data_IF_785718675722
#
_entry.id   IF_785718675722
#
_cell.length_a   1.000
_cell.length_b   1.000
_cell.length_c   1.000
_cell.angle_alpha   90.00
_cell.angle_beta   90.00
_cell.angle_gamma   90.00
#
_symmetry.space_group_name_H-M   'P 1'
#
loop_
_entity.id
_entity.type
_entity.pdbx_description
1 polymer ?
#
# COMPACT_ATOMS: atom_id res chain seq x y z
N UNK A 1 -26.58 -20.79 2.83
CA UNK A 1 -25.47 -20.90 3.60
C UNK A 1 -24.96 -19.27 2.43
N UNK A 2 -24.31 -18.14 2.88
CA UNK A 2 -23.57 -17.44 1.98
C UNK A 2 -22.83 -17.67 1.78
N UNK A 3 -22.40 -18.25 0.39
CA UNK A 3 -21.02 -18.10 -0.34
C UNK A 3 -19.96 -17.37 0.26
N UNK A 4 -18.55 -17.64 0.95
CA UNK A 4 -17.70 -16.60 1.33
C UNK A 4 -17.15 -16.22 -0.04
N UNK A 5 -17.31 -15.05 -0.52
CA UNK A 5 -16.20 -15.43 -2.08
C UNK A 5 -15.23 -15.25 -2.42
N UNK A 6 -14.01 -16.07 -3.15
CA UNK A 6 -13.05 -16.15 -3.34
C UNK A 6 -12.11 -15.14 -2.84
N UNK A 7 -12.59 -13.76 -2.75
CA UNK A 7 -11.95 -12.38 -2.34
C UNK A 7 -12.00 -11.87 -1.43
N UNK A 8 -12.95 -11.95 -0.41
CA UNK A 8 -13.15 -11.98 0.94
C UNK A 8 -11.65 -13.03 1.68
N UNK A 9 -11.95 -14.28 0.76
CA UNK A 9 -11.09 -15.02 1.94
C UNK A 9 -9.55 -14.91 1.83
N UNK A 10 -9.34 -14.26 0.33
CA UNK A 10 -8.09 -14.16 -0.21
C UNK A 10 -7.45 -12.40 0.86
N UNK A 11 -8.22 -11.58 1.37
CA UNK A 11 -8.43 -10.59 1.81
C UNK A 11 -8.30 -11.05 3.37
N UNK A 12 -8.63 -11.95 3.51
CA UNK A 12 -8.41 -12.45 4.96
C UNK A 12 -6.83 -12.88 5.38
N UNK A 13 -6.93 -13.89 4.20
CA UNK A 13 -5.49 -14.57 4.02
C UNK A 13 -4.04 -13.44 3.79
N UNK A 14 -4.13 -12.04 3.02
CA UNK A 14 -3.26 -11.35 3.16
C UNK A 14 -3.16 -10.47 4.69
N UNK A 15 -3.84 -10.91 5.48
CA UNK A 15 -4.22 -9.57 7.11
C UNK A 15 -3.69 -10.86 7.93
N UNK A 16 -3.31 -12.73 7.44
CA UNK A 16 -3.50 -13.67 8.62
C UNK A 16 -1.75 -13.26 9.17
N UNK A 17 -2.10 -13.70 10.49
CA UNK A 17 -0.80 -13.88 11.40
C UNK A 17 -1.17 -15.22 11.97
N UNK A 18 -0.17 -16.13 11.80
CA UNK A 18 -0.27 -17.52 11.95
C UNK A 18 0.18 -17.39 13.65
N UNK A 19 0.33 -16.42 14.33
CA UNK A 19 0.60 -16.23 15.64
C UNK A 19 -0.11 -15.61 16.61
N UNK A 20 -1.20 -15.36 15.69
CA UNK A 20 -2.37 -14.69 16.70
C UNK A 20 -3.78 -15.88 16.40
N UNK A 21 -3.80 -16.28 17.66
CA UNK A 21 -4.93 -16.73 18.24
C UNK A 21 -6.23 -16.90 17.28
N UNK A 22 -6.48 -15.71 17.49
CA UNK A 22 -7.87 -15.02 16.89
C UNK A 22 -7.56 -15.49 15.53
N UNK A 23 -7.23 -15.38 14.89
CA UNK A 23 -6.27 -15.13 12.96
C UNK A 23 -6.71 -16.86 12.98
N UNK A 24 -6.36 -17.15 13.85
CA UNK A 24 -6.28 -18.82 13.43
C UNK A 24 -7.84 -19.28 13.79
N UNK A 25 -8.19 -19.04 15.09
CA UNK A 25 -9.56 -19.18 14.87
C UNK A 25 -10.83 -19.04 13.69
N UNK A 26 -10.42 -17.36 13.46
CA UNK A 26 -11.18 -16.58 12.56
C UNK A 26 -10.87 -17.84 11.04
N UNK A 27 -9.71 -18.43 10.79
CA UNK A 27 -9.61 -19.23 9.74
C UNK A 27 -9.65 -20.67 9.45
N UNK A 28 -9.74 -21.17 10.80
CA UNK A 28 -10.52 -22.69 10.89
C UNK A 28 -12.05 -22.48 10.43
N UNK A 29 -12.64 -21.47 10.84
CA UNK A 29 -14.26 -20.86 10.58
C UNK A 29 -14.41 -20.96 9.45
N UNK A 30 -13.39 -20.06 8.69
CA UNK A 30 -13.57 -19.57 7.15
C UNK A 30 -13.62 -21.05 6.11
N UNK A 31 -12.30 -21.97 6.62
CA UNK A 31 -11.88 -23.08 6.48
C UNK A 31 -12.96 -24.02 6.15
N UNK A 32 -13.87 -24.60 7.19
CA UNK A 32 -14.88 -25.10 7.29
C UNK A 32 -16.05 -24.68 6.34
N UNK A 33 -15.90 -23.43 6.14
CA UNK A 33 -17.30 -23.19 5.38
C UNK A 33 -16.37 -22.85 3.67
N UNK A 34 -15.12 -23.13 3.15
CA UNK A 34 -14.85 -22.74 1.91
C UNK A 34 -14.68 -24.34 1.40
N UNK A 35 -14.48 -24.32 -0.44
CA UNK A 35 -15.01 -25.96 -0.55
C UNK A 35 -13.94 -26.49 -0.72
N UNK A 36 -13.37 -28.12 -0.21
CA UNK A 36 -12.21 -28.62 0.05
C UNK A 36 -11.35 -28.44 -1.19
N UNK A 37 -11.72 -28.29 -2.93
CA UNK A 37 -11.24 -27.73 -3.89
C UNK A 37 -10.39 -26.36 -3.86
N UNK A 38 -10.84 -25.35 -3.16
CA UNK A 38 -10.25 -24.03 -3.13
C UNK A 38 -9.07 -24.12 -2.18
N UNK A 39 -8.35 -25.38 -1.07
CA UNK A 39 -7.88 -25.63 -0.02
C UNK A 39 -7.26 -26.39 -0.76
N UNK A 40 -6.81 -27.21 -1.85
CA UNK A 40 -5.74 -27.89 -2.77
C UNK A 40 -4.42 -27.17 -2.54
N UNK A 41 -3.14 -27.48 -2.33
CA UNK A 41 -2.08 -27.32 -2.50
C UNK A 41 -1.93 -26.96 -4.03
N UNK A 42 -2.27 -27.54 -4.72
CA UNK A 42 -2.13 -27.33 -5.97
C UNK A 42 -2.74 -26.36 -6.97
N UNK A 43 -3.98 -25.74 -5.93
CA UNK A 43 -4.35 -24.47 -6.24
C UNK A 43 -3.62 -23.36 -6.83
N UNK A 44 -3.56 -22.14 -8.00
CA UNK A 44 -2.68 -21.89 -8.97
C UNK A 44 -2.73 -20.30 -7.73
N UNK A 45 -3.61 -20.25 -6.74
CA UNK A 45 -3.82 -19.35 -5.56
C UNK A 45 -3.20 -19.73 -4.30
N UNK A 46 -2.91 -20.85 -4.56
CA UNK A 46 -2.08 -21.28 -3.06
C UNK A 46 -0.78 -21.36 -3.68
N UNK A 47 -0.43 -21.30 -4.66
CA UNK A 47 1.20 -21.29 -4.87
C UNK A 47 1.32 -20.01 -4.96
N UNK A 48 0.59 -18.84 -5.53
CA UNK A 48 0.61 -17.24 -5.79
C UNK A 48 0.80 -16.90 -4.29
N UNK A 49 0.36 -17.10 -3.18
CA UNK A 49 0.30 -16.90 -1.53
C UNK A 49 1.60 -17.58 -0.74
N UNK A 50 1.75 -18.83 -1.14
CA UNK A 50 2.97 -19.50 -0.71
C UNK A 50 4.43 -19.05 -0.98
N UNK A 51 4.67 -18.52 -2.28
CA UNK A 51 5.68 -17.77 -2.87
C UNK A 51 5.78 -16.30 -2.17
N UNK A 52 6.53 -15.71 -1.07
CA UNK A 52 6.75 -14.48 -0.31
C UNK A 52 6.98 -13.81 -1.89
N UNK A 53 6.15 -12.56 -2.01
CA UNK A 53 6.56 -11.40 -2.94
C UNK A 53 8.02 -11.43 -3.31
N UNK A 54 8.95 -11.43 -4.15
CA UNK A 54 9.88 -11.26 -4.26
C UNK A 54 10.72 -9.89 -3.35
N UNK A 55 11.15 -10.26 -2.67
CA UNK A 55 12.04 -9.58 -1.99
C UNK A 55 13.10 -8.26 -2.53
N UNK A 56 12.63 -7.23 -2.55
CA UNK A 56 13.30 -6.21 -3.43
C UNK A 56 14.79 -6.29 -2.65
N UNK A 57 15.82 -6.32 -4.15
CA UNK A 57 16.83 -6.69 -3.92
C UNK A 57 17.20 -5.57 -3.02
N UNK A 58 17.70 -6.12 -2.08
CA UNK A 58 18.34 -4.79 -1.06
C UNK A 58 19.59 -4.42 -1.86
N UNK A 59 19.65 -3.16 -3.11
CA UNK A 59 20.58 -2.35 -3.38
C UNK A 59 19.87 -0.63 -3.13
N UNK A 60 20.29 -0.61 -1.79
CA UNK A 60 19.98 0.85 -1.20
C UNK A 60 21.91 1.11 -1.89
N UNK A 61 22.14 1.08 -3.30
CA UNK A 61 23.58 1.97 -3.71
C UNK A 61 22.70 3.37 -3.72
N UNK A 62 23.13 4.45 -3.30
CA UNK A 62 23.28 5.76 -3.81
C UNK A 62 23.08 6.06 -5.34
N UNK A 63 22.03 5.97 -6.15
CA UNK A 63 22.31 5.94 -7.37
C UNK A 63 21.28 5.00 -8.40
N UNK A 64 19.87 4.90 -7.51
CA UNK A 64 18.62 4.05 -8.36
C UNK A 64 18.35 5.13 -9.56
N UNK A 65 17.56 4.84 -10.97
CA UNK A 65 17.54 5.75 -11.89
C UNK A 65 16.47 6.30 -11.54
N UNK A 66 16.70 7.57 -12.13
CA UNK A 66 15.49 8.53 -12.05
C UNK A 66 14.41 8.20 -13.08
N UNK A 67 13.13 7.22 -11.96
CA UNK A 67 11.64 7.10 -13.05
C UNK A 67 10.91 8.35 -13.17
N UNK A 68 10.55 9.33 -12.19
CA UNK A 68 10.12 10.35 -12.28
C UNK A 68 10.69 11.44 -11.76
N UNK A 69 11.10 12.69 -12.76
CA UNK A 69 11.13 14.08 -12.37
C UNK A 69 9.91 14.93 -11.72
N UNK A 70 10.44 16.15 -11.37
CA UNK A 70 9.55 16.94 -10.56
C UNK A 70 8.37 17.43 -11.33
N UNK A 71 8.95 17.48 -12.85
CA UNK A 71 7.81 18.22 -13.69
C UNK A 71 6.81 17.44 -14.05
N UNK A 72 7.18 15.97 -14.04
CA UNK A 72 6.29 14.83 -14.43
C UNK A 72 5.11 14.59 -13.31
N UNK A 73 5.62 14.63 -12.25
CA UNK A 73 5.15 14.91 -10.77
C UNK A 73 4.41 15.65 -10.72
N UNK A 74 4.43 16.97 -10.88
CA UNK A 74 3.72 18.53 -10.90
C UNK A 74 2.52 18.01 -11.87
N UNK A 75 2.63 17.61 -13.30
CA UNK A 75 1.60 17.24 -13.92
C UNK A 75 0.74 16.62 -14.12
N UNK A 76 1.28 15.41 -13.23
CA UNK A 76 0.25 14.49 -12.60
C UNK A 76 -0.73 15.06 -11.71
N UNK A 77 -0.20 15.67 -10.15
CA UNK A 77 -0.76 15.74 -9.33
C UNK A 77 -1.22 17.51 -9.58
N UNK A 78 -1.15 18.22 -10.87
CA UNK A 78 -2.04 19.06 -11.21
C UNK A 78 -1.55 20.33 -10.16
N UNK A 79 -0.11 20.55 -10.04
CA UNK A 79 0.39 21.55 -9.17
C UNK A 79 1.65 22.24 -9.96
N UNK A 80 1.94 23.42 -9.27
CA UNK A 80 3.23 23.85 -9.73
C UNK A 80 4.54 23.45 -9.42
N UNK A 81 5.00 22.80 -10.12
CA UNK A 81 6.39 22.35 -10.20
C UNK A 81 7.35 22.95 -8.40
N UNK A 82 7.04 23.93 -8.39
CA UNK A 82 7.79 24.65 -7.02
C UNK A 82 7.25 24.30 -5.70
N UNK A 83 5.90 23.86 -5.74
CA UNK A 83 5.71 22.95 -4.67
C UNK A 83 5.92 22.06 -4.17
N UNK A 84 6.85 21.69 -4.96
CA UNK A 84 6.89 20.12 -5.01
C UNK A 84 8.38 19.58 -4.61
N UNK A 85 8.97 19.90 -3.68
CA UNK A 85 10.58 20.02 -3.00
C UNK A 85 11.50 18.43 -3.43
N UNK A 86 12.33 18.90 -3.71
CA UNK A 86 13.25 17.87 -4.42
C UNK A 86 13.60 16.32 -2.83
N UNK A 87 13.57 16.73 -2.28
CA UNK A 87 13.73 15.81 -0.92
C UNK A 87 12.34 14.64 -1.53
N UNK A 88 11.43 15.44 -1.84
CA UNK A 88 10.13 14.25 -2.11
C UNK A 88 10.22 13.57 -3.51
N UNK A 89 10.95 14.35 -4.16
CA UNK A 89 11.06 13.32 -5.75
C UNK A 89 12.12 12.23 -5.61
N UNK A 90 12.88 12.74 -4.59
CA UNK A 90 13.81 12.08 -4.56
C UNK A 90 13.70 10.49 -3.66
N UNK A 91 12.57 10.76 -3.03
CA UNK A 91 12.03 9.99 -1.84
C UNK A 91 10.73 8.78 -2.75
N UNK A 92 10.30 9.51 -3.57
CA UNK A 92 9.10 8.81 -5.02
C UNK A 92 10.27 7.79 -5.54
N UNK A 93 11.43 8.15 -6.05
CA UNK A 93 12.52 7.31 -6.78
C UNK A 93 13.08 6.18 -5.88
N UNK A 94 13.32 6.78 -4.62
CA UNK A 94 13.66 5.54 -3.96
C UNK A 94 12.99 4.67 -3.93
N UNK A 95 11.15 4.87 -3.08
CA UNK A 95 10.36 4.34 -3.53
C UNK A 95 10.37 3.08 -4.51
N UNK A 96 10.03 3.69 -5.93
CA UNK A 96 10.03 3.06 -6.73
C UNK A 96 10.73 1.98 -7.34
N UNK A 97 12.15 2.09 -6.96
CA UNK A 97 13.64 1.46 -7.14
C UNK A 97 13.17 0.30 -6.19
N UNK A 98 13.06 0.63 -4.69
CA UNK A 98 13.09 -0.22 -3.92
C UNK A 98 12.05 -1.62 -4.44
N UNK A 99 10.54 -1.16 -4.36
CA UNK A 99 9.71 -1.79 -4.72
C UNK A 99 9.26 -2.39 -5.91
N UNK A 100 10.74 -2.05 -6.82
CA UNK A 100 10.10 -2.12 -8.36
C UNK A 100 8.98 -1.91 -9.19
N UNK A 101 8.56 -1.07 -8.59
CA UNK A 101 7.89 0.02 -9.57
C UNK A 101 8.04 0.63 -10.46
N UNK A 102 8.53 -0.22 -12.16
CA UNK A 102 9.44 0.40 -12.99
C UNK A 102 8.92 0.09 -13.67
N UNK A 103 7.80 -0.26 -14.50
CA UNK A 103 7.01 -0.67 -15.47
C UNK A 103 6.09 0.37 -15.96
N UNK A 104 5.70 1.08 -17.46
CA UNK A 104 5.04 2.17 -17.53
C UNK A 104 3.45 2.10 -16.56
N UNK A 105 3.09 0.24 -16.57
CA UNK A 105 1.74 0.17 -16.17
C UNK A 105 1.80 -0.07 -14.48
N UNK A 106 3.01 -0.20 -13.61
CA UNK A 106 3.19 -0.22 -12.33
C UNK A 106 3.28 1.42 -12.05
N UNK A 107 3.79 1.83 -12.68
CA UNK A 107 4.31 3.77 -12.63
C UNK A 107 2.81 4.44 -12.48
N UNK A 108 1.86 4.00 -13.35
CA UNK A 108 0.79 4.69 -13.63
C UNK A 108 -0.28 4.40 -12.81
N UNK A 109 -0.32 3.15 -12.30
CA UNK A 109 -1.24 2.52 -11.46
C UNK A 109 -0.88 3.22 -9.87
N UNK A 110 0.09 3.03 -9.43
CA UNK A 110 0.78 3.96 -8.23
C UNK A 110 0.56 5.39 -8.00
N UNK A 111 0.74 5.49 -9.02
CA UNK A 111 1.23 7.37 -9.39
C UNK A 111 -0.53 7.94 -9.07
N UNK A 112 -1.46 7.51 -9.93
CA UNK A 112 -2.60 7.73 -10.11
C UNK A 112 -3.72 7.24 -8.68
N UNK A 113 -3.09 6.14 -8.35
CA UNK A 113 -4.36 5.48 -6.76
C UNK A 113 -3.72 6.66 -5.49
N UNK A 114 -2.12 6.86 -5.21
CA UNK A 114 -1.51 7.68 -4.62
C UNK A 114 -1.78 8.83 -4.72
N UNK A 115 -2.16 9.87 -6.13
CA UNK A 115 -2.19 11.31 -6.19
C UNK A 115 -3.69 11.61 -5.62
N UNK A 116 -4.89 10.22 -6.03
CA UNK A 116 -6.51 10.00 -5.25
C UNK A 116 -6.22 10.08 -3.61
N UNK A 117 -5.66 9.31 -3.48
CA UNK A 117 -5.17 9.29 -1.70
C UNK A 117 -4.83 10.40 -0.94
N UNK A 118 -3.82 10.88 -1.43
CA UNK A 118 -3.56 12.42 -0.84
C UNK A 118 -3.94 13.82 -1.88
N UNK A 119 -4.64 13.44 -2.51
CA UNK A 119 -5.29 14.73 -3.22
C UNK A 119 -4.65 15.60 -3.66
N UNK A 120 -3.48 14.84 -4.56
CA UNK A 120 -2.62 14.96 -5.98
C UNK A 120 -1.23 15.77 -4.47
N UNK A 121 -0.99 14.41 -3.81
CA UNK A 121 0.84 14.91 -2.54
C UNK A 121 -0.07 15.84 -1.46
N UNK A 122 -1.01 16.52 -1.49
CA UNK A 122 -1.33 17.26 -0.52
C UNK A 122 -1.31 17.23 1.57
N UNK A 123 -2.16 15.87 0.81
CA UNK A 123 -2.44 15.26 2.84
C UNK A 123 -1.31 14.06 2.52
N UNK A 124 -0.41 13.97 3.67
CA UNK A 124 0.80 13.08 3.52
C UNK A 124 0.29 12.32 5.50
N UNK A 125 -0.60 13.13 5.65
CA UNK A 125 -1.02 11.84 7.25
C UNK A 125 -2.73 12.33 7.39
N UNK A 126 -3.29 11.77 8.24
CA UNK A 126 -4.49 12.01 8.50
C UNK A 126 -5.29 12.54 8.93
N UNK A 127 -6.09 13.56 8.56
CA UNK A 127 -6.16 14.99 9.44
C UNK A 127 -7.26 14.79 10.84
N UNK A 128 -7.92 13.62 10.95
CA UNK A 128 -8.12 13.32 11.96
C UNK A 128 -7.34 13.08 13.32
N UNK A 129 -8.11 13.00 14.38
CA UNK A 129 -7.37 12.99 15.71
C UNK A 129 -6.72 11.59 15.52
N UNK A 130 -7.21 10.57 15.49
CA UNK A 130 -6.63 9.06 15.42
C UNK A 130 -7.54 8.37 16.74
N UNK A 131 -7.94 9.25 17.52
CA UNK A 131 -8.78 8.42 18.96
C UNK A 131 -9.72 7.69 18.94
N UNK A 132 -10.30 7.36 17.38
CA UNK A 132 -10.83 6.26 16.83
C UNK A 132 -10.61 4.98 17.03
N UNK A 133 -8.70 4.79 16.71
CA UNK A 133 -8.19 3.90 16.65
C UNK A 133 -7.77 3.01 17.50
N UNK A 134 -7.91 4.08 19.13
CA UNK A 134 -7.28 4.01 20.30
C UNK A 134 -8.13 2.81 20.38
N UNK A 135 -7.11 1.93 21.32
CA UNK A 135 -7.35 0.41 21.99
C UNK A 135 -7.56 -0.76 21.21
N UNK A 136 -8.02 -0.09 19.37
CA UNK A 136 -8.04 -1.55 18.00
C UNK A 136 -7.16 -2.12 18.00
N UNK A 137 -7.26 -3.51 18.84
CA UNK A 137 -6.65 -4.97 18.78
C UNK A 137 -6.48 -5.18 17.86
N UNK A 138 -7.22 -5.02 16.65
CA UNK A 138 -6.96 -5.72 15.15
C UNK A 138 -6.22 -4.35 14.79
N UNK A 139 -5.66 -3.68 14.95
CA UNK A 139 -4.52 -2.65 14.41
C UNK A 139 -3.12 -2.51 15.53
N UNK A 140 -3.16 -3.82 16.44
CA UNK A 140 -2.47 -3.47 17.74
C UNK A 140 -1.97 -2.42 18.52
N UNK A 141 -3.19 -1.87 18.30
CA UNK A 141 -2.98 -0.15 19.56
C UNK A 141 -3.44 -0.86 20.69
N UNK A 142 -2.37 -0.95 21.56
CA UNK A 142 -2.90 -2.19 22.71
C UNK A 142 -2.19 -1.50 23.63
N UNK A 143 -1.47 0.26 23.97
CA UNK A 143 -1.26 1.18 24.66
C UNK A 143 -1.79 2.27 24.47
N UNK A 144 -1.30 3.17 25.82
CA UNK A 144 -1.84 4.65 26.08
C UNK A 144 -1.51 5.83 24.83
N UNK A 145 -2.27 6.22 24.14
CA UNK A 145 -1.66 7.00 22.99
C UNK A 145 -1.51 5.97 21.78
N UNK A 146 -1.63 5.38 21.25
CA UNK A 146 -1.19 4.39 19.97
C UNK A 146 -2.23 4.82 19.04
N UNK A 147 -3.80 5.00 19.15
CA UNK A 147 -4.66 5.59 17.68
C UNK A 147 -3.99 6.86 17.89
N UNK A 148 -4.11 8.10 18.47
CA UNK A 148 -3.32 9.26 17.86
C UNK A 148 -1.33 9.29 17.44
N UNK A 149 -1.05 8.01 17.98
CA UNK A 149 0.79 8.38 17.57
C UNK A 149 0.44 7.35 16.24
N UNK A 150 -0.40 6.34 15.94
CA UNK A 150 -0.40 5.71 14.64
C UNK A 150 -1.66 5.15 13.70
N UNK A 151 -2.00 6.32 13.50
CA UNK A 151 -2.82 6.94 12.55
C UNK A 151 -2.23 7.03 11.12
N UNK A 152 -3.21 7.32 10.28
CA UNK A 152 -3.03 7.08 8.70
C UNK A 152 -1.78 7.88 8.32
N UNK A 153 -0.82 7.77 8.34
CA UNK A 153 0.29 8.70 7.51
C UNK A 153 1.24 8.07 5.55
N UNK A 154 1.47 8.77 4.96
CA UNK A 154 1.93 8.41 3.96
C UNK A 154 0.55 8.49 2.99
N UNK A 155 0.81 8.02 1.76
CA UNK A 155 -0.25 8.05 0.17
C UNK A 155 -0.70 7.20 0.37
N UNK A 156 -0.83 6.62 0.84
CA UNK A 156 -1.99 5.47 1.18
C UNK A 156 -2.34 4.82 2.79
N UNK A 157 -2.06 6.03 3.35
CA UNK A 157 -2.96 5.80 4.77
C UNK A 157 -2.73 4.63 5.84
N UNK A 158 -1.00 4.19 5.77
CA UNK A 158 -0.19 3.37 6.87
C UNK A 158 -0.87 3.68 8.19
N UNK A 159 -1.54 2.60 8.59
CA UNK A 159 -2.54 2.91 9.99
C UNK A 159 -2.37 1.08 10.95
N UNK A 160 -2.25 2.42 11.85
CA UNK A 160 -1.89 1.10 13.29
C UNK A 160 -0.99 0.48 13.70
N UNK A 161 -0.23 0.41 14.82
CA UNK A 161 0.54 -0.25 15.43
C UNK A 161 1.72 -0.87 14.98
N UNK A 162 1.02 -2.65 14.87
CA UNK A 162 1.55 -3.61 13.82
C UNK A 162 1.98 -3.13 12.26
N UNK A 163 1.31 -2.41 11.46
CA UNK A 163 1.75 -1.97 10.27
C UNK A 163 3.17 -0.83 10.52
N UNK A 164 2.67 -0.14 11.46
CA UNK A 164 4.41 0.68 11.55
C UNK A 164 5.30 -0.23 12.28
N UNK A 165 5.00 -0.95 12.79
CA UNK A 165 6.10 -1.84 13.10
C UNK A 165 6.75 -2.49 11.70
N UNK A 166 5.95 -3.44 11.26
CA UNK A 166 6.14 -4.05 9.95
C UNK A 166 6.94 -3.62 9.08
N UNK A 167 7.07 -1.97 9.07
CA UNK A 167 7.23 -1.15 8.15
C UNK A 167 8.50 -0.50 8.72
N UNK A 168 8.72 -0.42 10.08
CA UNK A 168 10.01 0.13 10.72
C UNK A 168 11.20 -1.19 10.15
N UNK A 169 10.70 -2.39 10.87
CA UNK A 169 11.37 -3.62 10.25
C UNK A 169 11.81 -3.78 9.07
N UNK A 170 11.01 -3.74 7.92
CA UNK A 170 11.17 -3.80 6.29
C UNK A 170 12.27 -3.01 5.99
N UNK A 171 12.14 -1.34 6.46
CA UNK A 171 12.98 0.09 5.92
C UNK A 171 14.05 -0.25 7.07
N UNK A 172 14.41 -0.90 8.11
CA UNK A 172 15.34 -0.72 8.71
C UNK A 172 15.60 0.61 9.40
N UNK A 173 15.07 0.70 9.58
CA UNK A 173 14.23 2.28 10.45
C UNK A 173 13.61 2.30 11.75
N UNK A 174 13.91 1.59 13.15
CA UNK A 174 13.08 1.88 14.46
C UNK A 174 12.26 3.49 14.52
N UNK A 175 13.09 4.53 14.37
CA UNK A 175 12.13 5.87 14.27
C UNK A 175 10.83 6.08 13.65
N UNK A 176 10.69 4.96 12.68
CA UNK A 176 8.77 4.51 12.27
C UNK A 176 7.98 4.45 13.30
N UNK A 177 8.51 4.05 14.40
CA UNK A 177 7.93 3.99 15.20
C UNK A 177 7.73 5.58 16.55
N UNK A 178 7.94 6.46 16.39
CA UNK A 178 7.95 7.68 16.72
C UNK A 178 6.43 7.98 16.06
N UNK A 179 6.04 7.33 15.17
CA UNK A 179 4.26 7.50 14.69
C UNK A 179 4.42 8.14 13.43
N UNK A 180 3.24 8.93 13.35
CA UNK A 180 2.43 9.55 12.09
C UNK A 180 2.97 10.89 11.61
N UNK A 181 4.19 11.83 12.38
CA UNK A 181 4.60 12.67 11.50
C UNK A 181 5.98 12.25 11.33
N UNK A 182 6.83 11.34 11.54
CA UNK A 182 7.74 11.00 11.11
C UNK A 182 7.56 10.20 9.81
N UNK A 183 6.72 9.17 9.99
CA UNK A 183 6.31 8.34 8.61
C UNK A 183 5.88 9.23 7.31
N UNK A 184 5.21 10.35 7.88
CA UNK A 184 4.38 11.26 6.66
C UNK A 184 5.77 12.21 6.10
N UNK A 185 6.70 12.67 6.79
CA UNK A 185 7.83 13.68 6.81
C UNK A 185 8.66 12.58 5.39
N UNK A 186 9.28 11.77 6.08
CA UNK A 186 10.49 11.12 5.68
C UNK A 186 10.18 9.61 4.98
N UNK A 187 9.05 9.03 4.90
CA UNK A 187 8.47 8.22 3.85
C UNK A 187 6.92 7.98 3.23
N UNK A 188 6.73 9.10 2.85
CA UNK A 188 5.35 9.23 2.36
C UNK A 188 5.29 8.16 0.77
N UNK A 189 5.97 8.14 0.13
CA UNK A 189 6.20 7.21 -0.76
C UNK A 189 6.07 5.94 -0.57
N UNK A 190 6.92 5.65 0.52
CA UNK A 190 7.60 4.52 0.74
C UNK A 190 7.15 3.43 1.57
N UNK A 191 5.94 3.93 2.68
CA UNK A 191 4.69 3.54 3.28
C UNK A 191 3.69 2.97 2.35
N UNK A 192 3.43 3.60 0.82
CA UNK A 192 2.98 3.44 0.63
C UNK A 192 3.34 2.39 -0.78
N UNK A 193 4.47 2.20 -0.92
CA UNK A 193 5.31 1.31 -1.88
C UNK A 193 5.22 -0.11 -0.60
N UNK A 194 5.62 -0.27 0.52
CA UNK A 194 5.42 -1.07 1.64
C UNK A 194 4.08 -1.81 1.47
N UNK A 195 3.01 -0.99 1.12
CA UNK A 195 1.54 -1.65 1.41
C UNK A 195 1.50 -2.39 -0.20
N UNK A 196 1.50 -1.83 -1.36
CA UNK A 196 1.87 -2.05 -2.50
C UNK A 196 2.50 -3.14 -3.17
N UNK A 197 3.40 -3.56 -2.20
CA UNK A 197 4.30 -4.92 -2.36
C UNK A 197 3.25 -6.08 -1.51
N UNK A 198 3.12 -5.63 -0.02
CA UNK A 198 2.24 -6.65 0.48
C UNK A 198 0.91 -7.15 0.07
N UNK A 199 0.41 -6.24 -1.22
CA UNK A 199 -0.85 -6.70 -1.86
C UNK A 199 -0.55 -6.92 -3.24
N UNK A 200 0.72 -7.04 -3.44
CA UNK A 200 1.11 -7.82 -4.78
C UNK A 200 0.65 -7.08 -5.80
N UNK A 201 0.61 -5.76 -5.67
CA UNK A 201 0.05 -4.62 -6.64
C UNK A 201 0.81 -4.59 -7.97
N UNK A 202 2.52 -4.91 -8.09
CA UNK A 202 2.93 -5.39 -9.21
C UNK A 202 2.59 -6.43 -9.87
N UNK A 203 2.51 -7.55 -9.57
CA UNK A 203 1.83 -8.72 -10.73
C UNK A 203 0.21 -8.31 -11.33
N UNK A 204 -0.44 -7.31 -10.42
CA UNK A 204 -1.70 -7.42 -11.03
C UNK A 204 -1.78 -6.14 -12.02
N UNK A 205 -0.65 -5.42 -12.24
CA UNK A 205 -0.29 -4.31 -12.62
C UNK A 205 0.33 -4.80 -14.04
N UNK A 206 0.98 -6.33 -14.15
CA UNK A 206 2.04 -7.04 -15.37
C UNK A 206 0.79 -7.37 -15.90
N UNK A 207 -0.56 -7.43 -15.20
CA UNK A 207 -1.82 -9.08 -15.93
C UNK A 207 -2.45 -7.01 -17.17
N UNK A 208 -1.96 -6.08 -16.73
CA UNK A 208 -2.76 -4.99 -18.19
C UNK A 208 -4.20 -4.62 -17.43
N UNK A 209 -4.31 -4.51 -15.74
CA UNK A 209 -5.54 -4.21 -15.62
C UNK A 209 -6.43 -2.96 -15.57
N UNK A 210 -7.32 -2.46 -15.91
CA UNK A 210 -7.98 -1.49 -15.62
C UNK A 210 -7.98 -1.00 -14.49
N UNK A 211 -8.26 0.47 -14.30
CA UNK A 211 -7.57 1.49 -13.20
C UNK A 211 -8.98 1.39 -12.25
N UNK A 212 -10.32 0.58 -12.74
CA UNK A 212 -11.26 0.04 -11.76
C UNK A 212 -10.88 -1.15 -11.09
N UNK A 213 -9.76 -2.10 -11.72
CA UNK A 213 -9.43 -3.30 -10.80
C UNK A 213 -8.19 -2.88 -9.59
N UNK A 214 -7.35 -2.17 -10.04
CA UNK A 214 -6.71 -1.47 -8.88
C UNK A 214 -7.36 -0.80 -8.15
N UNK A 215 -7.95 0.17 -8.44
CA UNK A 215 -8.87 0.90 -7.41
C UNK A 215 -9.93 -0.40 -6.40
N UNK A 216 -10.96 -1.42 -6.99
CA UNK A 216 -11.02 -2.54 -5.72
C UNK A 216 -10.13 -3.24 -5.26
N UNK A 217 -9.01 -3.26 -5.38
CA UNK A 217 -7.65 -3.87 -4.45
C UNK A 217 -7.12 -2.46 -3.52
N UNK A 218 -7.01 -1.26 -4.28
CA UNK A 218 -7.09 -0.33 -2.86
C UNK A 218 -7.89 0.03 -1.88
N UNK A 219 -9.10 0.50 -2.66
CA UNK A 219 -9.89 1.13 -1.85
C UNK A 219 -11.37 -0.42 -1.05
N UNK A 220 -11.19 -1.47 -1.64
CA UNK A 220 -12.00 -2.37 -1.47
C UNK A 220 -13.82 -1.95 -2.16
N UNK A 221 -13.75 -1.06 -2.97
CA UNK A 221 -15.09 -0.65 -3.74
C UNK A 221 -14.52 0.67 -4.85
N UNK A 222 -15.38 1.17 -5.21
CA UNK A 222 -15.03 2.48 -6.52
C UNK A 222 -14.85 3.82 -6.08
N UNK A 223 -14.98 3.71 -4.62
CA UNK A 223 -14.52 4.74 -4.31
C UNK A 223 -13.70 6.42 -5.19
N UNK A 224 -13.83 7.21 -5.37
CA UNK A 224 -13.04 8.10 -6.06
C UNK A 224 -12.47 7.24 -7.72
N UNK A 225 -13.84 6.48 -8.23
CA UNK A 225 -12.99 6.01 -9.16
C UNK A 225 -12.73 7.14 -10.64
N UNK A 226 -13.49 8.03 -11.13
CA UNK A 226 -13.91 8.49 -11.46
C UNK A 226 -12.15 10.24 -11.57
N UNK A 227 -11.78 10.02 -10.59
CA UNK A 227 -10.85 10.69 -9.97
C UNK A 227 -9.55 10.13 -10.23
N UNK A 228 -9.71 8.68 -9.94
CA UNK A 228 -8.49 8.10 -10.44
C UNK A 228 -8.21 7.63 -11.75
N UNK A 229 -8.99 7.81 -12.32
CA UNK A 229 -9.21 7.92 -13.66
C UNK A 229 -8.82 8.46 -14.34
N UNK A 230 -8.98 10.11 -13.80
CA UNK A 230 -8.41 11.51 -14.38
C UNK A 230 -7.11 11.50 -14.17
N UNK A 231 -6.50 11.17 -12.56
CA UNK A 231 -4.53 11.12 -12.01
C UNK A 231 -4.53 9.97 -13.52
N UNK A 232 -4.99 8.78 -13.99
CA UNK A 232 -4.48 7.59 -14.60
C UNK A 232 -4.14 8.22 -16.05
N UNK A 233 -5.22 9.03 -16.40
CA UNK A 233 -5.10 9.77 -18.03
C UNK A 233 -3.78 10.83 -17.91
N UNK A 234 -3.60 11.15 -16.81
CA UNK A 234 -2.61 12.21 -16.37
C UNK A 234 -1.16 11.59 -16.80
N UNK A 235 -1.28 10.54 -15.80
CA UNK A 235 -0.17 9.63 -15.90
C UNK A 235 0.35 9.05 -17.00
N UNK A 236 -0.57 8.35 -18.23
CA UNK A 236 -0.45 8.13 -19.63
C UNK A 236 0.24 8.85 -20.50
N UNK A 237 -0.11 10.41 -20.13
CA UNK A 237 0.51 12.00 -20.95
C UNK A 237 1.90 12.15 -20.01
N UNK A 238 2.55 11.84 -19.07
CA UNK A 238 2.98 12.20 -18.30
C UNK A 238 4.59 11.37 -18.41
N UNK A 239 4.12 9.71 -18.43
CA UNK A 239 4.54 9.13 -18.42
C UNK A 239 4.78 7.74 -19.78
N UNK A 240 5.10 7.69 -21.00
CA UNK A 240 4.82 7.54 -22.29
C UNK A 240 5.15 5.95 -22.13
#
# INVERSE_FOLDING_TARGET
MAEISTQKFLDFVSYFDKNNPNHIEAFKKLASEIDSNLLNDDADWVKLYRTPPPQPKASVGEGGSVLINKQQLASIWICSPSLIQDVEVSELNACLNRFAINTPSRLRHFLSQTAHESGGGRYKKELASGWDYEGRSDLGNNQSGDGPRFKGAGYIQLTGRYNYQAFAEFIKDPAVMQGVDYVAEKYPFSSAGFWWQNNRMNQLCDQNPSVREVTLRVNGGTNGLDDREMYYERCLKAIP
#
